data_IF_145456473146
#
_entry.id   IF_145456473146
#
_cell.length_a   1.000
_cell.length_b   1.000
_cell.length_c   1.000
_cell.angle_alpha   90.00
_cell.angle_beta   90.00
_cell.angle_gamma   90.00
#
_symmetry.space_group_name_H-M   'P 1'
#
loop_
_entity.id
_entity.type
_entity.pdbx_description
1 polymer ?
#
# COMPACT_ATOMS: atom_id res chain seq x y z
N UNK A 1 -18.70 0.69 6.12
CA UNK A 1 -17.44 0.74 7.05
C UNK A 1 -16.89 1.51 8.36
N UNK A 2 -16.55 0.30 9.13
CA UNK A 2 -16.30 1.12 10.60
C UNK A 2 -15.27 1.35 10.84
N UNK A 3 -15.22 2.43 11.63
CA UNK A 3 -13.45 2.96 11.79
C UNK A 3 -12.49 2.13 12.86
N UNK A 4 -12.46 0.44 12.71
CA UNK A 4 -12.03 -0.57 12.95
C UNK A 4 -11.54 -1.23 11.72
N UNK A 5 -12.25 -1.07 10.84
CA UNK A 5 -12.56 -1.49 9.09
C UNK A 5 -11.36 -0.96 8.59
N UNK A 6 -11.97 0.80 8.75
CA UNK A 6 -10.70 1.64 7.87
C UNK A 6 -9.41 1.45 8.48
N UNK A 7 -9.36 1.22 9.82
CA UNK A 7 -7.75 1.24 10.63
C UNK A 7 -7.01 -0.45 10.19
N UNK A 8 -7.95 -1.63 9.72
CA UNK A 8 -7.75 -2.49 9.35
C UNK A 8 -6.99 -2.17 8.01
N UNK A 9 -7.85 -1.61 6.77
CA UNK A 9 -7.48 -1.63 5.81
C UNK A 9 -6.34 -0.80 5.59
N UNK A 10 -5.93 0.43 6.57
CA UNK A 10 -4.51 1.48 6.45
C UNK A 10 -3.24 0.74 7.07
N UNK A 11 -3.88 -0.74 7.54
CA UNK A 11 -2.39 -1.33 8.02
C UNK A 11 -2.55 -2.33 6.84
N UNK A 12 -3.13 -2.89 6.47
CA UNK A 12 -2.94 -3.80 4.99
C UNK A 12 -2.38 -3.56 4.22
N UNK A 13 -2.75 -2.18 4.14
CA UNK A 13 -2.06 -1.59 2.90
C UNK A 13 -0.69 -1.17 2.92
N UNK A 14 -0.49 -0.31 4.02
CA UNK A 14 1.09 -0.47 4.79
C UNK A 14 2.31 -1.69 4.97
N UNK A 15 1.17 -2.85 4.94
CA UNK A 15 1.97 -3.91 4.83
C UNK A 15 2.62 -4.05 3.89
N UNK A 16 1.56 -3.78 2.52
CA UNK A 16 1.52 -4.45 1.22
C UNK A 16 2.96 -3.60 0.53
N UNK A 17 2.50 -1.81 0.69
CA UNK A 17 3.67 -1.06 0.67
C UNK A 17 4.73 -1.52 0.95
N UNK A 18 5.21 -1.76 2.23
CA UNK A 18 6.25 -2.41 3.08
C UNK A 18 6.95 -3.86 2.01
N UNK A 19 6.35 -4.57 1.27
CA UNK A 19 6.34 -6.06 0.70
C UNK A 19 6.61 -5.24 -0.73
N UNK A 20 6.07 -4.48 -1.54
CA UNK A 20 6.21 -3.95 -2.84
C UNK A 20 7.66 -3.35 -2.74
N UNK A 21 8.09 -2.69 -1.98
CA UNK A 21 9.75 -2.12 -1.69
C UNK A 21 10.55 -3.37 -1.34
N UNK A 22 10.61 -3.98 -1.22
CA UNK A 22 11.40 -5.38 -0.89
C UNK A 22 11.00 -6.34 -1.67
N UNK A 23 10.18 -6.49 -2.40
CA UNK A 23 9.88 -6.93 -3.85
C UNK A 23 10.75 -6.42 -5.05
N UNK A 24 10.27 -5.06 -5.15
CA UNK A 24 11.02 -4.29 -6.34
C UNK A 24 12.44 -4.43 -6.16
N UNK A 25 12.87 -4.02 -4.82
CA UNK A 25 14.44 -4.51 -4.32
C UNK A 25 15.49 -5.96 -4.72
N UNK A 26 14.36 -6.81 -4.47
CA UNK A 26 15.25 -8.22 -5.07
C UNK A 26 14.84 -8.39 -6.43
N UNK A 27 13.93 -7.92 -7.16
CA UNK A 27 13.97 -7.29 -8.91
C UNK A 27 15.00 -7.08 -9.18
N UNK A 28 15.12 -5.39 -8.00
CA UNK A 28 16.31 -4.85 -9.23
C UNK A 28 18.05 -5.70 -8.61
N UNK A 29 17.94 -6.28 -7.43
CA UNK A 29 19.51 -7.07 -7.47
C UNK A 29 19.38 -8.03 -8.06
N UNK A 30 18.65 -9.01 -8.68
CA UNK A 30 18.45 -10.14 -9.70
C UNK A 30 19.45 -9.81 -10.75
N UNK A 31 20.94 -10.48 -11.05
CA UNK A 31 21.49 -10.35 -12.16
C UNK A 31 20.19 -11.10 -13.68
N UNK A 32 19.30 -12.25 -13.20
CA UNK A 32 17.98 -11.67 -14.64
C UNK A 32 17.09 -12.08 -13.60
N UNK A 33 16.11 -11.30 -13.40
CA UNK A 33 14.52 -10.96 -12.75
C UNK A 33 13.57 -12.18 -13.78
N UNK A 34 13.16 -13.01 -12.81
CA UNK A 34 12.20 -13.80 -13.87
C UNK A 34 10.63 -13.69 -13.66
N UNK A 35 10.13 -13.85 -15.03
CA UNK A 35 8.54 -13.30 -15.36
C UNK A 35 7.73 -13.60 -13.77
N UNK A 36 7.66 -14.89 -13.27
CA UNK A 36 7.31 -15.01 -11.83
C UNK A 36 7.55 -14.05 -10.75
N UNK A 37 8.70 -13.36 -11.07
CA UNK A 37 8.76 -12.00 -9.84
C UNK A 37 8.28 -10.72 -10.31
N UNK A 38 8.14 -10.75 -11.45
CA UNK A 38 7.13 -9.63 -11.95
C UNK A 38 5.60 -9.95 -11.81
N UNK A 39 5.08 -11.04 -11.87
CA UNK A 39 3.62 -11.25 -11.87
C UNK A 39 3.20 -10.97 -9.91
N UNK A 40 4.62 -11.34 -9.29
CA UNK A 40 4.47 -11.38 -7.97
C UNK A 40 4.14 -9.81 -7.22
N UNK A 41 5.28 -9.19 -7.74
CA UNK A 41 5.02 -7.43 -8.07
C UNK A 41 3.94 -7.04 -8.75
N UNK A 42 2.96 -7.66 -9.28
CA UNK A 42 2.09 -7.21 -10.34
C UNK A 42 0.72 -7.98 -8.89
N UNK A 43 0.41 -8.52 -8.38
CA UNK A 43 -0.10 -8.97 -7.68
C UNK A 43 -0.41 -8.17 -6.24
N UNK A 44 0.77 -7.81 -5.96
CA UNK A 44 1.00 -6.28 -4.51
C UNK A 44 0.37 -5.61 -4.82
N UNK A 45 0.86 -4.90 -6.38
CA UNK A 45 0.58 -3.44 -6.96
C UNK A 45 -1.25 -3.23 -6.82
N UNK A 46 -1.15 -4.36 -7.53
CA UNK A 46 -3.45 -4.97 -7.55
C UNK A 46 -3.74 -4.65 -6.20
N UNK A 47 -3.49 -5.45 -4.90
CA UNK A 47 -3.60 -5.62 -4.28
C UNK A 47 -3.88 -4.28 -3.27
N UNK A 48 -2.85 -3.15 -3.82
CA UNK A 48 -2.80 -1.96 -2.63
C UNK A 48 -3.53 -1.44 -3.25
N UNK A 49 -3.90 -1.30 -4.41
CA UNK A 49 -5.27 -0.03 -5.67
C UNK A 49 -5.99 -0.77 -5.44
N UNK A 50 -6.62 -2.50 -4.82
CA UNK A 50 -8.11 -2.79 -4.26
C UNK A 50 -7.88 -1.81 -3.10
N UNK A 51 -7.44 -1.75 -1.81
CA UNK A 51 -7.69 -1.28 -0.46
C UNK A 51 -7.32 0.32 -0.80
N UNK A 52 -6.81 0.73 -1.65
CA UNK A 52 -7.30 2.46 -2.14
C UNK A 52 -8.51 2.61 -2.42
N UNK A 53 -8.89 1.51 -3.51
CA UNK A 53 -10.15 2.14 -3.98
C UNK A 53 -11.39 1.93 -2.65
N UNK A 54 -11.38 0.70 -2.14
CA UNK A 54 -12.25 0.28 -0.99
C UNK A 54 -11.79 2.09 0.15
N UNK A 55 -11.40 2.19 0.46
CA UNK A 55 -10.79 3.13 1.61
C UNK A 55 -11.44 4.46 0.78
N UNK A 56 -11.64 4.84 -0.77
CA UNK A 56 -11.95 5.66 -1.80
C UNK A 56 -13.23 6.19 -1.13
N UNK A 57 -13.83 4.96 -1.55
CA UNK A 57 -15.71 4.29 -1.45
C UNK A 57 -16.04 4.57 -0.24
N UNK A 58 -15.49 4.49 0.57
CA UNK A 58 -15.68 4.61 2.04
C UNK A 58 -15.66 6.13 2.49
N UNK A 59 -15.45 7.28 1.72
CA UNK A 59 -14.90 8.50 2.15
C UNK A 59 -13.67 8.88 2.71
N UNK A 60 -13.00 7.80 2.94
CA UNK A 60 -11.59 8.11 3.88
C UNK A 60 -10.38 7.38 3.14
N UNK A 61 -10.04 8.17 1.93
CA UNK A 61 -8.61 8.48 1.32
C UNK A 61 -7.22 7.76 2.22
N UNK A 62 -6.96 6.98 1.93
CA UNK A 62 -5.46 6.80 2.17
C UNK A 62 -4.44 7.98 2.29
N UNK A 63 -4.32 8.58 4.01
CA UNK A 63 -3.37 9.39 3.74
C UNK A 63 -2.12 9.13 4.46
N UNK A 64 -0.84 9.14 3.73
CA UNK A 64 0.28 8.73 4.57
C UNK A 64 0.07 9.41 6.11
N UNK A 65 1.06 8.79 6.95
CA UNK A 65 1.39 9.64 8.65
C UNK A 65 1.72 10.51 8.06
N UNK A 66 2.63 10.87 7.08
CA UNK A 66 3.73 12.23 7.44
C UNK A 66 2.75 13.42 6.66
N UNK A 67 1.73 12.81 5.89
CA UNK A 67 0.47 13.81 5.43
C UNK A 67 -0.28 14.12 6.66
N UNK A 68 -0.90 13.17 7.45
CA UNK A 68 -1.69 13.13 8.52
C UNK A 68 -1.29 14.21 9.45
N UNK A 69 -0.01 13.49 9.77
CA UNK A 69 0.51 14.34 10.73
C UNK A 69 0.76 16.08 10.79
N UNK A 70 1.50 16.43 9.50
CA UNK A 70 1.32 17.70 8.46
C UNK A 70 0.16 18.50 8.73
N UNK A 71 -0.94 17.67 8.03
CA UNK A 71 -2.74 18.64 8.18
C UNK A 71 -2.86 18.69 9.59
N UNK A 72 -2.30 17.83 11.22
CA UNK A 72 -2.82 18.41 12.11
C UNK A 72 -2.02 19.49 13.25
N UNK A 73 -1.13 19.68 12.60
CA UNK A 73 0.27 20.95 12.88
C UNK A 73 -0.59 22.05 12.22
N UNK A 74 -1.25 22.08 11.46
CA UNK A 74 -1.97 23.20 10.51
C UNK A 74 -3.37 24.02 10.83
N UNK A 75 -3.73 23.38 12.20
CA UNK A 75 -5.26 23.52 12.79
C UNK A 75 -4.83 23.92 14.35
#
# INVERSE_FOLDING_TARGET
MTPEEIKELNSARESLVKRRREMARQISEAPLPSVEMAEELTKILTAVEALDRALNEAGHPYMSQSLAEQMQTEI
#
